data_IF_419499629461
#
_entry.id   IF_419499629461
#
_cell.length_a   1.000
_cell.length_b   1.000
_cell.length_c   1.000
_cell.angle_alpha   90.00
_cell.angle_beta   90.00
_cell.angle_gamma   90.00
#
_symmetry.space_group_name_H-M   'P 1'
#
loop_
_entity.id
_entity.type
_entity.pdbx_description
1 polymer ?
#
# COMPACT_ATOMS: atom_id res chain seq x y z
N UNK A 1 -13.61 -3.38 -6.97
CA UNK A 1 -12.93 -4.65 -5.79
C UNK A 1 -12.43 -5.49 -6.93
N UNK A 2 -11.79 -6.10 -5.98
CA UNK A 2 -10.47 -7.32 -6.86
C UNK A 2 -11.72 -8.05 -7.59
N UNK A 3 -11.15 -9.31 -8.57
CA UNK A 3 -11.75 -10.41 -8.58
C UNK A 3 -12.22 -11.32 -8.35
N UNK A 4 -12.50 -12.68 -8.34
CA UNK A 4 -12.34 -13.78 -7.87
C UNK A 4 -11.31 -14.37 -7.23
N UNK A 5 -10.89 -14.86 -6.22
CA UNK A 5 -9.42 -15.53 -5.87
C UNK A 5 -9.21 -16.77 -6.31
N UNK A 6 -9.62 -17.25 -7.54
CA UNK A 6 -9.36 -18.18 -8.50
C UNK A 6 -9.10 -17.77 -9.66
N UNK A 7 -9.58 -16.45 -9.91
CA UNK A 7 -9.27 -16.16 -11.48
C UNK A 7 -8.12 -15.75 -11.63
N UNK A 8 -7.56 -15.99 -12.90
CA UNK A 8 -6.10 -15.87 -13.35
C UNK A 8 -5.38 -14.11 -13.23
N UNK A 9 -6.67 -13.62 -13.55
CA UNK A 9 -6.37 -11.56 -12.84
C UNK A 9 -6.18 -11.36 -11.90
N UNK A 10 -7.13 -12.44 -10.76
CA UNK A 10 -5.97 -11.50 -9.19
C UNK A 10 -5.17 -11.11 -8.88
N UNK A 11 -3.95 -12.06 -9.62
CA UNK A 11 -3.02 -11.49 -8.63
C UNK A 11 -2.35 -10.17 -9.30
N UNK A 12 -2.53 -10.06 -10.51
CA UNK A 12 -2.50 -8.68 -11.39
C UNK A 12 -2.90 -7.73 -10.86
N UNK A 13 -4.06 -8.02 -10.78
CA UNK A 13 -5.33 -6.67 -10.64
C UNK A 13 -4.66 -6.12 -8.46
N UNK A 14 -4.50 -7.24 -7.95
CA UNK A 14 -3.96 -7.00 -6.23
C UNK A 14 -2.78 -6.00 -6.46
N UNK A 15 -1.71 -7.02 -7.00
CA UNK A 15 -0.27 -6.13 -7.66
C UNK A 15 -0.82 -4.55 -7.65
N UNK A 16 -1.29 -4.15 -8.80
CA UNK A 16 -1.73 -3.24 -9.70
C UNK A 16 -2.70 -1.90 -8.67
N UNK A 17 -3.65 -2.53 -8.20
CA UNK A 17 -4.01 -1.93 -7.06
C UNK A 17 -3.65 -1.72 -5.23
N UNK A 18 -2.40 -2.53 -5.00
CA UNK A 18 -1.79 -2.61 -3.98
C UNK A 18 -0.53 -0.79 -4.42
N UNK A 19 -0.05 -1.31 -5.78
CA UNK A 19 0.87 -0.12 -6.22
C UNK A 19 0.48 1.16 -6.37
N UNK A 20 -1.10 1.01 -6.80
CA UNK A 20 -1.52 2.53 -7.09
C UNK A 20 -1.76 3.19 -5.73
N UNK A 21 -2.43 2.21 -4.55
CA UNK A 21 -2.39 3.11 -2.91
C UNK A 21 -1.42 3.29 -2.53
N UNK A 22 0.09 3.22 -3.31
CA UNK A 22 1.29 3.27 -2.30
C UNK A 22 1.83 2.37 -1.57
N UNK A 23 1.08 1.21 -1.06
CA UNK A 23 1.29 0.28 0.06
C UNK A 23 2.44 -0.98 -0.47
N UNK A 24 3.30 -0.74 0.78
CA UNK A 24 3.88 -1.90 0.89
C UNK A 24 3.19 -3.81 1.00
N UNK A 25 4.01 -4.32 0.49
CA UNK A 25 3.08 -6.02 0.80
C UNK A 25 3.47 -6.37 2.34
N UNK A 26 4.17 -5.83 2.88
CA UNK A 26 4.05 -5.95 4.44
C UNK A 26 3.27 -5.27 5.33
N UNK A 27 3.21 -4.05 4.79
CA UNK A 27 2.02 -2.81 5.32
C UNK A 27 0.52 -3.17 5.17
N UNK A 28 0.13 -4.07 3.56
CA UNK A 28 -0.98 -4.92 3.18
C UNK A 28 -1.58 -6.24 4.33
N UNK A 29 -0.33 -6.72 4.34
CA UNK A 29 -0.46 -7.77 5.29
C UNK A 29 -0.70 -7.57 6.58
N UNK A 30 0.16 -6.47 7.30
CA UNK A 30 -0.62 -6.15 8.51
C UNK A 30 -2.15 -4.86 8.83
N UNK A 31 -2.08 -4.66 7.36
CA UNK A 31 -3.51 -3.97 7.73
C UNK A 31 -4.71 -5.23 7.62
N UNK A 32 -4.23 -6.40 6.80
CA UNK A 32 -5.43 -7.89 6.55
C UNK A 32 -5.19 -8.35 8.06
N UNK A 33 -4.59 -8.68 8.67
CA UNK A 33 -4.06 -9.21 9.64
C UNK A 33 -3.97 -10.50 9.08
N UNK A 34 -2.62 -10.58 8.49
CA UNK A 34 -2.20 -11.84 7.50
C UNK A 34 -0.78 -11.74 7.44
N UNK A 35 -0.31 -13.16 7.44
CA UNK A 35 1.36 -13.36 8.07
C UNK A 35 1.80 -12.47 6.48
N UNK A 36 2.92 -12.00 7.34
CA UNK A 36 3.57 -10.65 6.19
C UNK A 36 4.26 -11.44 4.92
N UNK A 37 4.66 -12.51 4.01
CA UNK A 37 4.99 -13.40 3.27
C UNK A 37 3.53 -13.51 2.49
N UNK A 38 2.75 -13.33 2.45
CA UNK A 38 1.10 -14.30 2.17
C UNK A 38 1.18 -13.12 1.02
N UNK A 39 0.87 -11.72 1.18
CA UNK A 39 0.60 -10.62 -0.17
C UNK A 39 1.62 -11.53 -1.43
N UNK A 40 2.85 -11.97 -1.13
CA UNK A 40 3.81 -11.84 -2.64
C UNK A 40 3.27 -13.34 -3.42
N UNK A 41 2.73 -14.40 -2.06
CA UNK A 41 2.30 -15.59 -2.61
C UNK A 41 0.75 -15.64 -3.14
N UNK A 42 0.35 -14.49 -3.20
CA UNK A 42 -1.00 -14.06 -4.00
C UNK A 42 -0.90 -12.91 -5.00
N UNK A 43 0.19 -12.37 -5.14
CA UNK A 43 0.48 -11.64 -6.39
C UNK A 43 1.58 -12.48 -7.43
N UNK A 44 2.12 -13.58 -7.10
CA UNK A 44 3.29 -14.19 -8.05
C UNK A 44 2.70 -15.57 -8.81
N UNK A 45 1.86 -15.54 -9.61
CA UNK A 45 1.41 -17.05 -9.95
C UNK A 45 2.68 -17.92 -10.21
N UNK A 46 4.19 -17.18 -10.57
CA UNK A 46 4.95 -18.34 -11.34
C UNK A 46 5.86 -18.54 -10.43
N UNK A 47 5.29 -18.31 -8.87
CA UNK A 47 6.46 -18.63 -7.55
C UNK A 47 5.55 -20.19 -7.30
N UNK A 48 6.25 -21.54 -6.94
CA UNK A 48 5.99 -22.39 -6.24
C UNK A 48 5.34 -22.09 -5.03
N UNK A 49 5.32 -21.04 -4.37
CA UNK A 49 4.37 -20.53 -3.21
C UNK A 49 2.92 -20.34 -3.49
N UNK A 50 2.80 -19.88 -4.72
CA UNK A 50 1.24 -19.26 -4.91
C UNK A 50 0.31 -19.88 -4.22
N UNK A 51 -0.52 -19.16 -3.70
CA UNK A 51 -1.91 -19.60 -3.30
C UNK A 51 -2.81 -18.82 -3.25
N UNK A 52 -4.17 -18.92 -2.96
CA UNK A 52 -5.06 -18.77 -3.06
C UNK A 52 -5.71 -18.21 -2.50
N UNK A 53 -6.24 -16.95 -1.77
CA UNK A 53 -6.85 -16.47 -0.51
C UNK A 53 -8.04 -17.46 -0.05
N UNK A 54 -8.35 -17.15 1.25
CA UNK A 54 -9.82 -17.76 1.66
C UNK A 54 -10.46 -16.58 1.22
N UNK A 55 -12.14 -16.68 1.21
CA UNK A 55 -13.03 -16.27 1.10
C UNK A 55 -12.87 -15.13 2.45
N UNK A 56 -12.58 -15.02 3.28
CA UNK A 56 -12.48 -13.85 4.44
C UNK A 56 -11.28 -12.84 4.37
N UNK A 57 -9.99 -13.90 3.85
CA UNK A 57 -8.79 -13.32 3.61
C UNK A 57 -9.43 -12.09 2.31
N UNK A 58 -9.50 -12.74 1.44
CA UNK A 58 -10.30 -11.78 -0.29
C UNK A 58 -11.29 -10.30 0.92
N UNK A 59 -11.89 -10.88 1.39
CA UNK A 59 -13.06 -9.71 1.75
C UNK A 59 -12.20 -8.77 2.52
N UNK A 60 -11.10 -8.75 3.22
CA UNK A 60 -10.61 -7.86 4.13
C UNK A 60 -9.71 -7.09 2.99
N UNK A 61 -9.24 -7.96 2.27
CA UNK A 61 -8.15 -7.70 1.08
C UNK A 61 -8.93 -6.12 0.46
N UNK A 62 -10.10 -6.84 -0.20
CA UNK A 62 -11.25 -5.93 -0.85
C UNK A 62 -11.44 -4.65 0.30
N UNK A 63 -11.61 -4.24 1.45
CA UNK A 63 -11.93 -3.56 2.54
C UNK A 63 -10.55 -2.12 2.65
N UNK A 64 -9.87 -2.85 2.60
CA UNK A 64 -8.45 -2.26 2.67
C UNK A 64 -8.29 -1.63 1.30
N UNK A 65 -8.00 -2.02 0.13
CA UNK A 65 -7.87 -1.21 -1.39
C UNK A 65 -8.88 -0.66 -1.85
N UNK A 66 -10.26 -1.04 -1.44
CA UNK A 66 -11.21 -0.29 -2.08
C UNK A 66 -12.20 0.39 -0.69
N UNK A 67 -11.78 1.08 0.16
CA UNK A 67 -12.34 1.87 1.44
C UNK A 67 -13.55 3.04 0.75
N UNK A 68 -13.49 3.32 0.06
CA UNK A 68 -14.93 3.77 -0.87
C UNK A 68 -15.98 3.41 -1.08
N UNK A 69 -16.02 2.08 -1.23
CA UNK A 69 -16.92 0.56 -1.03
C UNK A 69 -17.43 -0.13 0.35
N UNK A 70 -16.46 0.71 1.16
CA UNK A 70 -16.73 0.18 2.18
C UNK A 70 -17.59 1.43 3.11
N UNK A 71 -17.25 2.43 3.44
CA UNK A 71 -17.12 3.72 3.69
C UNK A 71 -18.89 3.92 4.30
N UNK A 72 -19.74 3.24 3.46
CA UNK A 72 -20.91 3.18 4.13
C UNK A 72 -21.48 2.37 5.78
N UNK A 73 -20.41 1.47 5.80
CA UNK A 73 -20.38 0.64 7.34
C UNK A 73 -19.86 0.54 8.03
N UNK A 74 -18.74 1.58 8.48
CA UNK A 74 -17.84 1.65 9.16
C UNK A 74 -18.30 3.32 10.05
N UNK A 75 -19.46 3.18 10.72
CA UNK A 75 -19.79 4.26 11.42
C UNK A 75 -19.38 2.94 12.75
N UNK A 76 -18.56 3.27 13.96
CA UNK A 76 -17.93 2.71 15.07
C UNK A 76 -17.07 1.54 15.09
N UNK A 77 -15.79 1.79 15.11
CA UNK A 77 -15.41 0.98 16.34
C UNK A 77 -13.63 1.73 16.83
N UNK A 78 -13.84 2.44 17.49
CA UNK A 78 -13.01 2.87 18.68
C UNK A 78 -13.13 2.27 20.09
N UNK A 79 -12.06 1.30 20.56
CA UNK A 79 -11.84 0.90 22.23
C UNK A 79 -10.88 1.67 22.43
N UNK A 80 -10.46 1.22 23.78
CA UNK A 80 -9.85 2.80 24.19
C UNK A 80 -8.58 3.23 24.91
N UNK A 81 -8.28 3.97 25.30
CA UNK A 81 -7.29 5.39 25.71
C UNK A 81 -7.22 4.48 27.25
N UNK A 82 -6.11 3.93 27.34
CA UNK A 82 -5.67 4.23 28.69
C UNK A 82 -4.86 5.37 29.03
N UNK A 83 -5.05 6.64 29.66
CA UNK A 83 -3.73 7.40 30.37
C UNK A 83 -3.21 6.64 31.23
N UNK A 84 -1.89 6.90 30.90
CA UNK A 84 -1.38 6.82 32.14
C UNK A 84 0.13 7.24 31.92
N UNK A 85 0.68 8.75 32.39
CA UNK A 85 1.66 9.68 32.80
C UNK A 85 2.95 8.92 33.37
N UNK A 86 4.27 8.28 32.51
CA UNK A 86 5.18 8.68 33.34
C UNK A 86 6.60 9.26 32.43
N UNK A 87 7.15 9.87 32.81
CA UNK A 87 8.13 10.74 32.04
C UNK A 87 9.24 10.42 32.05
N UNK A 88 10.59 10.89 31.59
CA UNK A 88 11.84 10.69 31.49
C UNK A 88 12.74 9.60 31.00
N UNK A 89 12.95 10.18 29.90
CA UNK A 89 14.55 10.00 29.15
C UNK A 89 15.65 8.86 28.49
N UNK A 90 16.15 9.63 27.60
CA UNK A 90 17.09 9.42 26.61
C UNK A 90 17.60 8.10 25.94
N UNK A 91 17.81 7.49 24.70
CA UNK A 91 19.04 8.48 24.02
C UNK A 91 18.58 8.38 22.29
N UNK A 92 18.80 9.33 21.53
CA UNK A 92 18.53 9.13 20.33
C UNK A 92 19.72 8.03 19.47
N UNK A 93 18.87 7.27 18.80
CA UNK A 93 19.82 6.61 17.59
C UNK A 93 18.89 7.08 16.25
N UNK A 94 19.42 8.28 15.39
CA UNK A 94 19.97 8.16 13.85
C UNK A 94 18.94 7.75 13.06
N UNK A 95 18.29 8.78 12.35
CA UNK A 95 17.97 8.98 11.17
C UNK A 95 18.72 10.55 10.81
N UNK A 96 19.89 9.80 10.03
CA UNK A 96 20.56 11.71 9.41
C UNK A 96 19.48 12.00 8.39
N UNK A 97 19.40 13.31 8.78
CA UNK A 97 18.72 14.07 7.86
C UNK A 97 19.73 14.71 6.97
N UNK A 98 19.28 14.52 5.94
CA UNK A 98 20.29 15.24 4.60
C UNK A 98 20.03 16.97 4.50
N UNK A 99 21.00 17.64 5.51
CA UNK A 99 20.67 18.78 4.61
C UNK A 99 21.19 19.41 4.01
N UNK A 100 19.79 19.79 3.23
CA UNK A 100 20.08 20.30 1.68
C UNK A 100 20.82 21.96 2.00
N UNK A 101 21.77 22.08 1.43
CA UNK A 101 22.84 23.53 1.76
C UNK A 101 21.95 23.70 -0.08
N UNK A 102 21.64 24.88 0.30
CA UNK A 102 21.52 26.12 -0.37
C UNK A 102 22.49 26.43 -1.52
N UNK A 103 22.46 25.88 -3.19
CA UNK A 103 23.04 25.91 -4.37
C UNK A 103 22.72 26.89 -5.40
N UNK A 104 23.20 28.53 -4.65
CA UNK A 104 22.70 29.17 -5.78
C UNK A 104 22.91 29.05 -7.28
N UNK A 105 22.04 29.40 -8.11
CA UNK A 105 21.94 29.32 -9.05
C UNK A 105 21.25 27.83 -10.05
N UNK A 106 20.20 28.29 -10.76
CA UNK A 106 20.17 27.66 -11.83
C UNK A 106 19.20 26.08 -11.72
N UNK A 107 18.04 25.85 -12.24
CA UNK A 107 17.04 24.75 -12.38
C UNK A 107 17.31 23.86 -11.28
N UNK A 108 15.45 23.90 -10.51
CA UNK A 108 15.59 23.50 -10.41
C UNK A 108 14.37 22.02 -11.21
N UNK A 109 14.51 21.02 -11.34
CA UNK A 109 14.31 19.33 -12.03
C UNK A 109 13.54 18.84 -10.99
N UNK A 110 12.07 19.54 -11.80
CA UNK A 110 11.03 18.74 -10.43
C UNK A 110 10.42 17.25 -11.72
N UNK A 111 11.09 15.93 -10.97
CA UNK A 111 10.29 14.87 -11.91
C UNK A 111 8.98 14.36 -11.21
N UNK A 112 7.69 14.46 -11.59
CA UNK A 112 6.43 13.66 -11.11
C UNK A 112 6.18 12.83 -12.40
N UNK A 113 6.40 11.56 -12.17
CA UNK A 113 6.25 10.54 -13.07
C UNK A 113 4.67 10.20 -13.10
N UNK A 114 3.58 10.84 -13.65
CA UNK A 114 1.98 10.62 -13.66
C UNK A 114 1.93 9.91 -15.12
N UNK A 115 1.44 7.96 -15.22
CA UNK A 115 1.52 7.18 -15.68
C UNK A 115 0.44 6.90 -16.60
N UNK A 116 -0.49 8.19 -16.05
CA UNK A 116 -2.41 7.57 -16.33
C UNK A 116 -2.66 8.49 -18.10
N UNK A 117 -1.45 8.94 -18.93
CA UNK A 117 -1.54 8.84 -20.39
C UNK A 117 -0.35 9.26 -21.11
N UNK A 118 0.27 8.39 -21.93
CA UNK A 118 0.63 8.80 -23.42
C UNK A 118 -0.22 8.54 -24.81
N UNK A 119 -0.80 10.59 -25.10
CA UNK A 119 -1.10 10.53 -26.17
C UNK A 119 -0.12 11.12 -27.39
N UNK A 120 0.59 10.35 -28.29
CA UNK A 120 1.31 10.39 -29.28
C UNK A 120 0.46 11.05 -30.63
N UNK A 121 0.29 12.23 -30.57
CA UNK A 121 0.17 13.19 -32.02
C UNK A 121 1.11 13.26 -33.16
N UNK A 122 0.96 11.95 -34.04
CA UNK A 122 2.32 12.57 -35.42
C UNK A 122 0.89 13.47 -36.39
N UNK A 123 1.47 14.91 -36.64
CA UNK A 123 1.05 15.33 -37.66
C UNK A 123 2.02 15.10 -38.81
N UNK A 124 1.22 15.01 -39.87
CA UNK A 124 1.61 14.97 -41.51
C UNK A 124 1.75 15.96 -42.33
#
# INVERSE_FOLDING_TARGET
>A
MLPSPTSSDFPAALKTRREFLGLSRAELARRAGIHGVMPRRYEEPDSGEFATPRADTWRKLNEILYPEFTSSVLGQQKPPVPTTTADTSSVPYGVRGLTLVEAKAGLAITFGVDIDRIEIIIRG
#
